data_IF_889906860711
#
_entry.id   IF_889906860711
#
_cell.length_a   1.000
_cell.length_b   1.000
_cell.length_c   1.000
_cell.angle_alpha   90.00
_cell.angle_beta   90.00
_cell.angle_gamma   90.00
#
_symmetry.space_group_name_H-M   'P 1'
#
loop_
_entity.id
_entity.type
_entity.pdbx_description
1 polymer ?
#
# COMPACT_ATOMS: atom_id res chain seq x y z
N UNK A 1 -21.56 0.33 28.59
CA UNK A 1 -22.13 0.92 27.51
C UNK A 1 -21.06 1.08 26.73
N UNK A 2 -21.40 1.28 25.26
CA UNK A 2 -20.11 1.94 24.32
C UNK A 2 -20.48 3.44 24.62
N UNK A 3 -19.12 4.05 24.47
CA UNK A 3 -19.28 5.67 23.75
C UNK A 3 -18.92 5.50 22.44
N UNK A 4 -20.35 6.44 22.00
CA UNK A 4 -20.04 7.06 20.43
C UNK A 4 -18.85 8.19 20.52
N UNK A 5 -18.08 8.31 19.14
CA UNK A 5 -17.88 9.03 18.78
C UNK A 5 -18.28 9.59 17.68
N UNK A 6 -18.46 10.79 17.41
CA UNK A 6 -18.86 11.33 16.06
C UNK A 6 -17.73 10.78 14.83
N UNK A 7 -17.99 10.83 13.66
CA UNK A 7 -17.53 10.59 12.22
C UNK A 7 -16.59 12.00 12.50
N UNK A 8 -16.79 13.47 12.91
CA UNK A 8 -15.54 14.48 12.93
C UNK A 8 -14.67 13.96 14.29
N UNK A 9 -14.82 13.43 15.12
CA UNK A 9 -14.06 12.66 16.32
C UNK A 9 -13.23 11.89 15.75
N UNK A 10 -13.96 10.98 15.03
CA UNK A 10 -12.93 9.89 14.43
C UNK A 10 -12.21 10.44 13.58
N UNK A 11 -12.36 11.69 12.95
CA UNK A 11 -10.71 12.01 11.68
C UNK A 11 -10.40 12.95 12.36
N UNK A 12 -10.37 13.58 13.80
CA UNK A 12 -9.65 14.15 14.85
C UNK A 12 -8.43 12.95 15.24
N UNK A 13 -9.24 11.46 15.53
CA UNK A 13 -8.02 10.72 16.26
C UNK A 13 -7.48 10.31 14.76
N UNK A 14 -8.29 10.09 13.38
CA UNK A 14 -7.40 9.57 12.44
C UNK A 14 -5.87 10.52 11.83
N UNK A 15 -6.01 11.69 12.28
CA UNK A 15 -5.29 12.92 11.66
C UNK A 15 -3.81 12.76 12.63
N UNK A 16 -4.61 12.33 14.37
CA UNK A 16 -3.27 12.25 14.92
C UNK A 16 -2.45 11.15 14.94
N UNK A 17 -3.18 9.54 14.54
CA UNK A 17 -2.66 8.48 14.22
C UNK A 17 -1.62 8.75 13.56
N UNK A 18 -1.90 9.54 12.51
CA UNK A 18 -1.51 9.16 10.92
C UNK A 18 -0.10 10.20 11.39
N UNK A 19 0.08 10.94 12.05
CA UNK A 19 0.96 12.01 11.98
C UNK A 19 2.27 11.54 13.30
N UNK A 20 1.32 10.66 14.25
CA UNK A 20 2.14 10.18 14.95
C UNK A 20 2.94 8.72 14.15
N UNK A 21 2.63 7.97 13.53
CA UNK A 21 2.98 6.64 12.48
C UNK A 21 3.75 7.13 11.46
N UNK A 22 3.44 8.43 10.94
CA UNK A 22 4.70 9.09 9.80
C UNK A 22 4.89 10.58 9.91
N UNK A 23 6.00 10.77 10.51
CA UNK A 23 6.14 12.41 11.03
C UNK A 23 6.45 12.41 9.57
N UNK A 24 6.36 13.90 9.22
CA UNK A 24 6.37 14.87 7.98
C UNK A 24 6.08 14.89 6.94
N UNK A 25 4.98 13.30 6.91
CA UNK A 25 3.94 13.09 5.71
C UNK A 25 2.49 13.83 5.97
N UNK A 26 2.20 14.40 4.71
CA UNK A 26 1.04 15.64 4.47
C UNK A 26 -0.11 14.13 4.11
N UNK A 27 -1.09 14.50 5.22
CA UNK A 27 -2.40 13.45 4.80
C UNK A 27 -3.30 14.48 4.56
N UNK A 28 -4.45 14.13 3.94
CA UNK A 28 -5.37 15.00 3.60
C UNK A 28 -6.48 14.11 4.16
N UNK A 29 -7.31 14.31 5.28
CA UNK A 29 -8.29 13.68 5.73
C UNK A 29 -9.95 14.43 5.77
N UNK A 30 -10.78 14.14 4.71
CA UNK A 30 -12.08 13.95 4.47
C UNK A 30 -12.86 13.53 5.26
N UNK A 31 -13.89 13.57 6.16
CA UNK A 31 -15.38 13.36 6.77
C UNK A 31 -16.41 13.38 5.57
N UNK A 32 -17.13 12.20 5.69
CA UNK A 32 -18.38 12.47 4.62
C UNK A 32 -19.33 12.01 5.46
N UNK A 33 -20.61 12.41 5.68
CA UNK A 33 -21.82 11.60 6.28
C UNK A 33 -22.76 11.82 5.58
N UNK A 34 -23.69 11.09 5.56
CA UNK A 34 -24.87 10.73 4.97
C UNK A 34 -26.14 10.21 5.42
N UNK A 35 -27.14 9.83 4.66
CA UNK A 35 -28.06 8.83 5.29
C UNK A 35 -27.77 7.85 6.27
N UNK A 36 -27.78 7.62 7.11
CA UNK A 36 -27.21 6.46 8.21
C UNK A 36 -26.30 5.33 8.40
N UNK A 37 -24.96 6.74 8.11
CA UNK A 37 -24.02 6.45 8.05
C UNK A 37 -22.99 7.39 7.73
N UNK A 38 -21.67 7.36 7.89
CA UNK A 38 -20.24 7.89 7.99
C UNK A 38 -18.98 7.15 7.37
N UNK A 39 -18.18 8.11 6.54
CA UNK A 39 -16.61 7.26 5.81
C UNK A 39 -16.08 8.55 6.31
N UNK A 40 -14.52 8.17 6.26
CA UNK A 40 -13.59 9.44 6.24
C UNK A 40 -12.97 8.68 4.69
N UNK A 41 -12.03 10.01 4.21
CA UNK A 41 -11.43 9.51 2.92
C UNK A 41 -10.29 10.13 3.42
N UNK A 42 -8.94 9.39 3.75
CA UNK A 42 -7.37 9.65 3.66
C UNK A 42 -6.86 9.86 2.18
N UNK A 43 -6.11 10.48 1.89
CA UNK A 43 -5.43 11.15 0.75
C UNK A 43 -3.99 11.04 0.73
N UNK A 44 -3.22 11.15 -0.17
CA UNK A 44 -1.61 12.09 0.45
C UNK A 44 -1.10 11.12 -1.15
N UNK A 45 0.10 12.15 -1.15
CA UNK A 45 0.82 11.96 -2.53
C UNK A 45 2.22 11.41 -2.43
N UNK A 46 2.73 10.66 -3.10
CA UNK A 46 4.35 9.76 -2.64
C UNK A 46 4.09 8.83 -1.17
N UNK A 47 4.78 9.62 -0.63
CA UNK A 47 5.23 9.35 1.15
C UNK A 47 4.96 7.28 1.30
N UNK A 48 4.46 7.04 2.21
CA UNK A 48 4.25 5.75 2.94
C UNK A 48 3.58 4.97 1.96
N UNK A 49 3.53 3.73 1.37
CA UNK A 49 2.58 2.86 1.38
C UNK A 49 1.41 2.64 1.39
N UNK A 50 0.61 2.19 0.51
CA UNK A 50 -0.68 2.14 0.78
C UNK A 50 -1.24 1.57 2.27
N UNK A 51 -0.76 0.45 1.92
CA UNK A 51 -0.98 -1.00 3.04
C UNK A 51 -0.50 -0.47 4.07
N UNK A 52 0.77 -0.30 4.34
CA UNK A 52 0.69 0.75 5.55
C UNK A 52 0.08 1.65 6.21
N UNK A 53 -0.78 2.43 5.66
CA UNK A 53 -1.23 3.23 5.82
C UNK A 53 -2.63 3.14 6.43
N UNK A 54 -3.18 1.60 5.62
CA UNK A 54 -4.50 1.05 5.80
C UNK A 54 -3.96 0.66 7.25
N UNK A 55 -2.74 -0.46 7.08
CA UNK A 55 -2.73 -1.02 8.54
C UNK A 55 -3.26 0.07 10.32
N UNK A 56 -2.80 1.10 9.51
CA UNK A 56 -2.78 2.08 10.99
C UNK A 56 -4.82 2.81 10.68
N UNK A 57 -5.25 3.20 10.15
CA UNK A 57 -6.10 3.32 9.89
C UNK A 57 -7.59 2.64 9.71
N UNK A 58 -7.15 1.20 9.63
CA UNK A 58 -8.07 0.37 9.62
C UNK A 58 -8.68 -0.23 10.80
N UNK A 59 -7.93 0.08 11.93
CA UNK A 59 -8.44 0.10 13.60
C UNK A 59 -9.13 1.12 13.95
N UNK A 60 -9.39 2.13 12.95
CA UNK A 60 -9.92 3.24 13.27
C UNK A 60 -11.55 3.10 12.76
N UNK A 61 -11.93 2.12 12.34
CA UNK A 61 -13.20 1.77 11.75
C UNK A 61 -14.14 1.41 12.22
N UNK A 62 -15.32 2.10 12.37
CA UNK A 62 -16.79 1.59 13.01
C UNK A 62 -17.69 0.39 13.12
N UNK A 63 -17.00 0.06 11.23
CA UNK A 63 -17.61 -1.39 10.97
C UNK A 63 -17.07 -2.05 10.42
N UNK A 64 -17.31 -3.59 9.87
CA UNK A 64 -17.38 -4.14 9.02
C UNK A 64 -18.28 -4.32 7.97
N UNK A 65 -18.21 -4.40 6.51
CA UNK A 65 -19.10 -5.54 5.75
C UNK A 65 -18.71 -6.37 5.22
N UNK A 66 -19.89 -7.43 4.94
CA UNK A 66 -19.33 -8.67 4.54
C UNK A 66 -20.44 -9.14 3.39
N UNK A 67 -19.97 -8.87 2.40
CA UNK A 67 -20.79 -8.60 0.92
C UNK A 67 -21.38 -10.16 0.71
N UNK A 68 -20.53 -11.35 1.20
CA UNK A 68 -21.40 -12.36 1.34
C UNK A 68 -22.81 -12.48 1.85
N UNK A 69 -22.71 -12.39 3.04
CA UNK A 69 -24.24 -12.03 3.69
C UNK A 69 -24.69 -10.94 3.86
N UNK A 70 -24.64 -10.10 3.07
CA UNK A 70 -24.83 -8.57 2.81
C UNK A 70 -24.98 -7.79 4.07
N UNK A 71 -24.09 -8.48 5.05
CA UNK A 71 -24.38 -8.09 6.65
C UNK A 71 -23.50 -6.90 6.88
N UNK A 72 -23.37 -5.74 7.35
CA UNK A 72 -22.51 -4.83 8.35
C UNK A 72 -22.81 -5.07 9.60
N UNK A 73 -21.62 -5.00 10.50
CA UNK A 73 -21.21 -5.90 11.71
C UNK A 73 -20.54 -4.78 12.44
N UNK A 74 -21.44 -3.74 13.79
CA UNK A 74 -20.00 -3.11 14.18
C UNK A 74 -18.82 -3.44 15.07
N UNK A 75 -17.98 -2.42 14.87
CA UNK A 75 -16.01 -2.78 15.39
C UNK A 75 -17.04 -2.44 16.77
N UNK A 76 -16.55 -2.59 17.97
CA UNK A 76 -16.20 -2.02 19.17
C UNK A 76 -15.24 -2.45 19.43
N UNK A 77 -14.19 -0.79 19.92
CA UNK A 77 -12.94 -0.70 20.26
C UNK A 77 -12.68 -0.41 21.68
N UNK A 78 -11.71 -0.26 22.70
CA UNK A 78 -11.07 0.19 23.80
C UNK A 78 -10.08 0.53 23.95
N UNK A 79 -10.81 2.31 24.55
CA UNK A 79 -9.73 3.28 24.41
C UNK A 79 -9.68 4.20 25.77
N UNK A 80 -8.61 3.78 26.43
CA UNK A 80 -8.17 4.13 28.10
C UNK A 80 -9.07 3.51 28.98
N UNK A 81 -9.45 2.67 28.79
CA UNK A 81 -10.32 1.16 28.95
C UNK A 81 -12.05 1.62 29.51
N UNK A 82 -12.62 2.68 28.31
CA UNK A 82 -13.58 2.22 28.01
C UNK A 82 -14.18 1.98 26.67
N UNK A 83 -15.29 0.68 26.69
CA UNK A 83 -15.64 0.78 25.12
C UNK A 83 -16.41 2.03 24.41
N UNK A 84 -15.65 1.87 22.88
CA UNK A 84 -15.78 2.73 22.24
C UNK A 84 -16.46 2.15 20.95
N UNK A 85 -17.43 3.07 20.35
CA UNK A 85 -18.02 2.91 19.13
C UNK A 85 -17.61 4.09 17.87
N UNK A 86 -16.77 4.06 16.97
CA UNK A 86 -16.12 5.16 16.08
C UNK A 86 -17.51 5.16 15.08
N UNK A 87 -17.60 6.44 14.66
CA UNK A 87 -18.82 6.85 13.64
C UNK A 87 -18.75 6.84 12.50
N UNK A 88 -17.03 7.03 11.86
CA UNK A 88 -16.74 6.29 10.72
C UNK A 88 -16.83 5.28 10.74
N UNK A 89 -17.89 4.23 10.25
CA UNK A 89 -18.26 2.93 9.68
C UNK A 89 -16.72 2.42 8.55
N UNK A 90 -16.22 3.49 7.61
CA UNK A 90 -15.64 2.95 6.67
C UNK A 90 -14.79 3.68 6.60
N UNK A 91 -12.74 3.69 6.59
CA UNK A 91 -12.25 4.49 6.12
C UNK A 91 -11.44 3.74 4.93
N UNK A 92 -11.62 5.02 3.79
CA UNK A 92 -10.68 4.72 2.55
C UNK A 92 -9.15 5.35 2.23
N UNK A 93 -8.14 4.40 1.85
CA UNK A 93 -6.77 5.42 1.38
C UNK A 93 -6.49 5.29 -0.04
N UNK A 94 -6.39 6.76 0.13
CA UNK A 94 -6.01 6.67 -1.55
C UNK A 94 -4.79 7.39 -1.65
N UNK A 95 -3.56 6.95 -2.50
CA UNK A 95 -2.19 7.01 -2.61
C UNK A 95 -2.01 7.53 -4.08
N UNK A 96 -2.13 8.98 -4.49
CA UNK A 96 -1.12 9.38 -5.36
C UNK A 96 0.11 9.01 -5.76
N UNK A 97 0.56 8.87 -6.88
CA UNK A 97 2.16 8.84 -6.87
C UNK A 97 2.56 9.62 -8.20
N UNK A 98 3.62 10.58 -7.62
CA UNK A 98 4.06 11.51 -8.42
C UNK A 98 4.81 10.79 -9.90
N UNK A 99 4.65 11.53 -10.86
CA UNK A 99 5.41 11.06 -11.81
C UNK A 99 7.28 11.44 -11.27
N UNK A 100 7.66 12.39 -10.38
CA UNK A 100 8.95 12.06 -10.15
C UNK A 100 9.58 10.85 -9.28
N UNK A 101 8.57 10.37 -8.12
CA UNK A 101 8.69 9.66 -7.71
C UNK A 101 8.63 7.99 -8.78
N UNK A 102 7.51 8.01 -9.36
CA UNK A 102 7.95 7.20 -10.48
C UNK A 102 9.27 7.26 -11.21
N UNK A 103 9.81 7.98 -11.70
CA UNK A 103 11.40 8.45 -12.32
C UNK A 103 12.16 7.93 -11.82
N UNK A 104 12.15 8.27 -10.46
CA UNK A 104 12.86 7.66 -8.96
C UNK A 104 12.86 6.26 -8.66
N UNK A 105 11.88 6.03 -9.17
CA UNK A 105 11.73 4.35 -8.45
C UNK A 105 12.42 3.67 -9.89
N UNK A 106 12.14 4.04 -11.18
CA UNK A 106 12.68 3.37 -12.24
C UNK A 106 14.15 3.84 -12.50
N UNK A 107 14.68 4.63 -11.98
CA UNK A 107 16.62 4.42 -11.82
C UNK A 107 16.79 3.58 -10.84
N UNK A 108 15.88 3.08 -9.59
CA UNK A 108 16.72 2.83 -8.85
C UNK A 108 16.78 0.95 -9.07
N UNK A 109 15.68 0.58 -9.85
CA UNK A 109 15.30 -0.81 -10.54
C UNK A 109 16.66 -0.97 -11.42
N UNK A 110 16.63 -0.05 -12.65
CA UNK A 110 17.90 -0.22 -13.62
C UNK A 110 19.06 -0.68 -12.92
N UNK A 111 19.58 0.33 -11.39
CA UNK A 111 20.66 -0.04 -11.13
C UNK A 111 21.08 -1.28 -10.48
N UNK A 112 19.50 -1.85 -9.55
CA UNK A 112 19.69 -3.21 -9.11
C UNK A 112 19.55 -4.06 -10.08
N UNK A 113 18.95 -3.95 -11.29
CA UNK A 113 18.91 -5.16 -12.40
C UNK A 113 19.74 -5.39 -13.13
N UNK A 114 20.82 -3.99 -12.97
CA UNK A 114 21.45 -4.23 -14.47
C UNK A 114 21.09 -3.80 -15.91
N UNK A 115 20.27 -3.61 -15.85
CA UNK A 115 19.07 -3.81 -17.36
C UNK A 115 18.97 -2.15 -17.70
N UNK A 116 18.56 -1.27 -18.55
CA UNK A 116 18.05 -0.20 -18.93
C UNK A 116 16.29 -0.03 -19.01
N UNK A 117 16.08 0.38 -17.87
CA UNK A 117 14.41 0.81 -18.24
C UNK A 117 13.93 1.80 -18.74
N UNK A 118 12.96 1.29 -19.69
CA UNK A 118 12.30 1.64 -20.55
C UNK A 118 12.17 3.80 -20.01
N UNK A 119 12.62 4.71 -21.69
CA UNK A 119 12.31 5.66 -21.23
C UNK A 119 10.95 6.18 -21.46
N UNK A 120 10.90 6.99 -20.40
CA UNK A 120 9.17 7.49 -19.67
C UNK A 120 8.57 8.57 -20.66
N UNK A 121 7.30 8.48 -21.44
CA UNK A 121 6.62 9.43 -22.10
C UNK A 121 5.13 9.38 -21.83
N UNK A 122 5.41 10.91 -21.61
CA UNK A 122 4.13 11.29 -20.74
C UNK A 122 3.46 10.77 -19.57
N UNK A 123 4.15 10.41 -18.64
CA UNK A 123 3.53 10.08 -17.12
C UNK A 123 3.03 8.78 -17.14
N UNK A 124 2.00 8.37 -18.34
CA UNK A 124 1.14 6.94 -18.29
C UNK A 124 1.24 5.59 -19.35
N UNK A 125 2.26 6.35 -20.24
CA UNK A 125 3.06 5.57 -20.98
C UNK A 125 4.48 4.60 -21.00
N UNK A 126 4.57 3.39 -20.61
CA UNK A 126 5.71 2.78 -20.46
C UNK A 126 6.17 2.01 -22.41
N UNK A 127 7.03 2.76 -22.54
CA UNK A 127 7.44 1.48 -23.75
C UNK A 127 8.68 0.40 -23.30
N UNK A 128 7.86 -0.83 -23.34
CA UNK A 128 8.67 -1.95 -23.32
C UNK A 128 9.37 -2.13 -24.56
N UNK A 129 10.50 -1.05 -24.87
CA UNK A 129 11.03 -1.02 -26.20
C UNK A 129 12.08 -2.43 -26.04
N UNK A 130 11.75 -3.90 -26.89
CA UNK A 130 12.42 -4.70 -27.10
C UNK A 130 11.92 -6.10 -26.21
N UNK A 131 10.57 -5.79 -25.53
CA UNK A 131 10.14 -7.54 -25.06
C UNK A 131 9.40 -7.90 -26.33
N UNK A 132 8.56 -7.86 -27.02
CA UNK A 132 7.57 -8.50 -27.86
C UNK A 132 8.52 -8.90 -29.27
N UNK A 133 9.87 -8.68 -29.68
CA UNK A 133 10.19 -8.64 -30.76
C UNK A 133 11.85 -9.41 -30.97
N UNK A 134 12.23 -10.08 -29.46
CA UNK A 134 13.38 -11.00 -29.79
C UNK A 134 12.86 -12.43 -29.30
N UNK A 135 12.51 -13.34 -30.22
CA UNK A 135 12.31 -14.53 -29.07
C UNK A 135 13.49 -15.10 -28.65
N UNK A 136 14.33 -14.66 -28.41
CA UNK A 136 15.50 -15.28 -27.59
C UNK A 136 15.77 -14.85 -26.30
N UNK A 137 14.76 -14.40 -25.55
CA UNK A 137 15.14 -13.68 -24.39
C UNK A 137 14.30 -14.57 -23.46
N UNK A 138 13.15 -15.42 -23.71
CA UNK A 138 12.41 -16.30 -23.00
C UNK A 138 13.17 -17.46 -22.78
N UNK A 139 14.39 -17.97 -23.11
CA UNK A 139 15.44 -19.09 -22.79
C UNK A 139 16.63 -18.32 -22.00
N UNK A 140 16.72 -17.39 -21.96
CA UNK A 140 18.37 -16.56 -21.23
C UNK A 140 18.02 -16.37 -19.33
N UNK A 141 16.29 -16.30 -19.08
CA UNK A 141 16.15 -16.30 -17.78
C UNK A 141 16.17 -17.64 -16.93
N UNK A 142 16.67 -18.83 -17.70
CA UNK A 142 17.08 -19.75 -17.09
C UNK A 142 18.37 -20.56 -17.41
N UNK A 143 19.09 -19.66 -17.44
CA UNK A 143 20.70 -20.20 -17.20
C UNK A 143 21.28 -19.24 -16.30
N UNK A 144 21.03 -20.45 -15.13
CA UNK A 144 22.50 -20.58 -14.17
C UNK A 144 23.18 -21.15 -15.64
N UNK A 145 24.90 -20.50 -15.53
CA UNK A 145 25.76 -21.23 -16.71
C UNK A 145 26.34 -22.71 -16.08
N UNK A 146 27.00 -23.43 -16.86
CA UNK A 146 26.45 -24.90 -16.85
C UNK A 146 27.85 -25.07 -16.26
N UNK A 147 28.80 -23.86 -16.04
CA UNK A 147 30.14 -23.95 -15.51
C UNK A 147 30.43 -23.70 -13.90
N UNK A 148 28.61 -22.87 -13.94
CA UNK A 148 29.02 -22.61 -12.07
C UNK A 148 28.34 -23.93 -11.31
N UNK A 149 27.68 -25.18 -11.89
CA UNK A 149 27.26 -25.86 -11.10
C UNK A 149 28.26 -27.07 -10.94
N UNK A 150 29.13 -26.77 -11.70
CA UNK A 150 30.63 -28.44 -11.76
C UNK A 150 31.86 -27.85 -10.47
N UNK A 151 31.72 -26.67 -10.46
CA UNK A 151 32.79 -26.05 -9.33
C UNK A 151 32.12 -26.41 -8.14
N UNK A 152 30.86 -26.26 -7.95
CA UNK A 152 30.30 -26.07 -6.44
C UNK A 152 29.56 -27.61 -6.41
N UNK A 153 29.74 -28.47 -7.02
CA UNK A 153 28.97 -29.95 -6.75
C UNK A 153 31.10 -30.96 -6.70
N UNK A 154 32.10 -30.02 -6.92
CA UNK A 154 33.11 -30.98 -6.39
C UNK A 154 33.86 -30.19 -5.23
N UNK A 155 33.72 -29.51 -3.92
CA UNK A 155 33.63 -28.65 -2.98
C UNK A 155 32.79 -30.09 -2.21
N UNK A 156 31.96 -30.52 -2.18
CA UNK A 156 30.82 -31.40 -1.29
C UNK A 156 30.98 -33.21 -1.49
N UNK A 157 32.22 -33.39 -1.62
CA UNK A 157 31.97 -34.97 -0.82
C UNK A 157 32.41 -34.85 0.60
N UNK A 158 32.59 -35.51 1.51
CA UNK A 158 33.43 -36.19 2.66
C UNK A 158 33.86 -37.24 1.48
N UNK A 159 35.30 -37.29 2.37
CA UNK A 159 36.68 -38.47 2.44
C UNK A 159 35.81 -39.80 2.61
#
# INVERSE_FOLDING_TARGET
MSKYLTCADTAKIVRQTLRESFPGEKFSVRSHTYAGDASIRVTWTDGPCARDVEGVTKRLEGARFDGMDDLKTFKHHEVDGERVLFGANFIFTDREISDEMIDTCAREIVKMDGEAVAEIINGSTYRWSDFDNDPGLFWARNKRTPAQESETLASIRPA
#
